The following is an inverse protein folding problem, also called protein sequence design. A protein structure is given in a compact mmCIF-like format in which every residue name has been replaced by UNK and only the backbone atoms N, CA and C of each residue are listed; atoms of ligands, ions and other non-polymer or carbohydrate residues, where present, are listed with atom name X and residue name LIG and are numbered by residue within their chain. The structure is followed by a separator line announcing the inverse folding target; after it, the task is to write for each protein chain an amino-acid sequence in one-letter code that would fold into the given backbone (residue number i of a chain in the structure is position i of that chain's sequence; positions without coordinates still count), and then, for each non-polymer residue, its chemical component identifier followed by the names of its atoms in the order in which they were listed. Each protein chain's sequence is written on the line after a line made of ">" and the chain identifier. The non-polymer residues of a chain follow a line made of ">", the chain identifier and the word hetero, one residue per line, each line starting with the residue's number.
data_IF_694396269765
#
_entry.id   IF_694396269765
#
_cell.length_a   1.000
_cell.length_b   1.000
_cell.length_c   1.000
_cell.angle_alpha   90.00
_cell.angle_beta   90.00
_cell.angle_gamma   90.00
#
_symmetry.space_group_name_H-M   'P 1'
#
loop_
_entity.id
_entity.type
_entity.pdbx_description
1 polymer ?
#
# COMPACT_ATOMS: atom_id res chain seq x y z
N UNK A 1 36.44 0.19 -58.51
CA UNK A 1 37.29 -0.07 -57.45
C UNK A 1 36.54 -1.12 -56.66
N UNK A 2 37.17 -2.65 -56.66
CA UNK A 2 36.45 -3.38 -56.48
C UNK A 2 37.12 -4.25 -55.50
N UNK A 3 36.86 -4.20 -53.90
CA UNK A 3 37.30 -4.58 -52.84
C UNK A 3 36.96 -6.04 -53.08
N UNK A 4 38.02 -7.20 -53.02
CA UNK A 4 37.33 -7.85 -52.96
C UNK A 4 38.17 -8.83 -51.28
N UNK A 5 36.88 -8.99 -50.49
CA UNK A 5 37.10 -9.31 -49.26
C UNK A 5 37.92 -10.58 -49.00
N UNK A 6 39.18 -10.53 -48.32
CA UNK A 6 39.41 -11.87 -48.27
C UNK A 6 38.77 -12.32 -47.32
N UNK A 7 38.21 -13.81 -46.91
CA UNK A 7 37.39 -14.64 -46.14
C UNK A 7 37.99 -15.42 -45.26
N UNK A 8 38.45 -15.42 -43.94
CA UNK A 8 39.30 -16.10 -43.34
C UNK A 8 38.58 -17.29 -42.17
N UNK A 9 37.89 -18.59 -43.20
CA UNK A 9 36.89 -19.31 -42.45
C UNK A 9 36.92 -20.54 -42.88
N UNK A 10 38.14 -21.45 -42.94
CA UNK A 10 38.27 -23.07 -43.16
C UNK A 10 38.77 -23.70 -42.04
N UNK A 11 40.22 -22.81 -41.73
CA UNK A 11 41.43 -23.26 -41.00
C UNK A 11 41.17 -23.54 -39.45
N UNK A 12 40.61 -22.23 -38.97
CA UNK A 12 40.23 -22.02 -37.62
C UNK A 12 38.68 -22.69 -37.21
N UNK A 13 38.01 -22.85 -38.21
CA UNK A 13 36.77 -23.79 -38.07
C UNK A 13 37.15 -25.02 -37.92
N UNK A 14 37.59 -25.59 -38.63
CA UNK A 14 38.52 -27.23 -38.55
C UNK A 14 39.32 -27.29 -37.84
N UNK A 15 39.81 -26.76 -36.97
CA UNK A 15 40.18 -26.76 -35.82
C UNK A 15 39.70 -26.47 -34.69
N UNK A 16 39.32 -25.55 -34.39
CA UNK A 16 37.61 -25.47 -33.29
C UNK A 16 36.73 -27.09 -33.51
N UNK A 17 36.29 -27.53 -34.56
CA UNK A 17 35.43 -28.79 -34.88
C UNK A 17 36.64 -29.77 -34.01
N UNK A 18 37.77 -29.85 -34.09
CA UNK A 18 38.55 -30.80 -34.19
C UNK A 18 39.01 -30.85 -32.64
N UNK A 19 39.04 -29.73 -31.92
CA UNK A 19 39.09 -29.46 -30.34
C UNK A 19 38.07 -30.08 -29.82
N UNK A 20 37.06 -29.85 -30.58
CA UNK A 20 35.11 -30.09 -29.21
C UNK A 20 34.87 -31.76 -29.90
N UNK A 21 35.46 -32.21 -31.15
CA UNK A 21 35.75 -33.68 -31.24
C UNK A 21 36.45 -34.58 -30.14
N UNK A 22 37.87 -33.75 -29.69
CA UNK A 22 38.55 -34.55 -29.04
C UNK A 22 38.51 -34.41 -27.28
N UNK A 23 37.32 -33.98 -27.17
CA UNK A 23 37.07 -33.75 -25.75
C UNK A 23 35.70 -34.21 -25.67
N UNK A 24 35.28 -34.87 -26.41
CA UNK A 24 33.94 -36.05 -26.90
C UNK A 24 34.50 -37.21 -27.30
N UNK A 25 35.95 -37.49 -27.38
CA UNK A 25 36.69 -38.92 -27.65
C UNK A 25 36.21 -39.45 -26.42
N UNK A 26 35.54 -40.85 -26.58
CA UNK A 26 35.55 -41.01 -25.48
C UNK A 26 36.62 -41.68 -24.58
N UNK A 27 36.67 -40.74 -23.24
CA UNK A 27 37.56 -41.98 -22.49
C UNK A 27 36.97 -43.22 -22.06
N UNK A 28 37.61 -44.49 -22.30
CA UNK A 28 37.67 -45.80 -22.19
C UNK A 28 37.43 -46.20 -21.05
N UNK A 29 36.21 -45.72 -19.97
CA UNK A 29 36.21 -46.34 -18.95
C UNK A 29 36.27 -48.02 -18.80
N UNK A 30 37.40 -48.24 -18.32
CA UNK A 30 37.99 -49.56 -18.10
C UNK A 30 36.77 -50.41 -17.04
N UNK A 31 35.93 -51.12 -17.49
CA UNK A 31 35.43 -52.03 -16.63
C UNK A 31 35.28 -52.00 -14.99
N UNK A 32 36.43 -51.27 -14.23
CA UNK A 32 36.55 -50.77 -12.81
C UNK A 32 35.88 -49.41 -12.67
N UNK A 33 35.53 -48.84 -13.26
CA UNK A 33 35.08 -47.14 -13.08
C UNK A 33 33.60 -46.93 -12.89
N UNK A 34 32.70 -48.18 -12.99
CA UNK A 34 31.32 -48.31 -12.57
C UNK A 34 30.68 -48.04 -11.16
N UNK A 35 31.84 -48.20 -10.37
CA UNK A 35 31.73 -47.44 -9.35
C UNK A 35 31.95 -46.30 -8.82
N UNK A 36 32.72 -45.39 -9.93
CA UNK A 36 33.31 -43.76 -9.84
C UNK A 36 32.36 -43.12 -10.30
N UNK A 37 31.65 -43.78 -11.66
CA UNK A 37 30.49 -43.13 -12.28
C UNK A 37 29.42 -43.36 -11.57
N UNK A 38 29.10 -44.35 -10.58
CA UNK A 38 27.93 -44.18 -9.52
C UNK A 38 27.78 -43.53 -8.71
N UNK A 39 29.28 -43.56 -7.89
CA UNK A 39 29.53 -42.25 -6.79
C UNK A 39 29.08 -40.49 -7.40
N UNK A 40 29.87 -40.13 -8.39
CA UNK A 40 29.74 -39.62 -9.34
C UNK A 40 28.22 -38.94 -9.35
N UNK A 41 27.16 -39.95 -10.08
CA UNK A 41 26.19 -39.37 -10.26
C UNK A 41 25.14 -39.38 -8.84
N UNK A 42 26.12 -40.30 -7.85
CA UNK A 42 24.93 -40.28 -6.65
C UNK A 42 25.09 -38.72 -5.64
N UNK A 43 26.76 -38.14 -5.98
CA UNK A 43 26.83 -36.81 -5.59
C UNK A 43 26.21 -35.20 -6.36
N UNK A 44 25.67 -36.13 -7.94
CA UNK A 44 24.84 -35.09 -8.23
C UNK A 44 23.57 -35.18 -8.26
N UNK A 45 22.71 -36.19 -7.53
CA UNK A 45 21.86 -36.14 -7.14
C UNK A 45 21.40 -35.59 -5.48
N UNK A 46 22.52 -36.13 -4.96
CA UNK A 46 22.53 -35.15 -3.69
C UNK A 46 22.73 -33.61 -3.22
N UNK A 47 23.41 -33.18 -4.32
CA UNK A 47 23.67 -31.88 -4.34
C UNK A 47 22.38 -31.46 -5.04
N UNK A 48 21.29 -31.86 -6.18
CA UNK A 48 19.85 -31.31 -6.26
C UNK A 48 19.12 -31.53 -5.62
N UNK A 49 18.96 -32.61 -4.53
CA UNK A 49 18.26 -32.82 -3.63
C UNK A 49 18.58 -31.81 -2.52
N UNK A 50 19.88 -31.52 -1.86
CA UNK A 50 20.22 -30.34 -1.48
C UNK A 50 19.99 -28.70 -1.72
N UNK A 51 20.28 -28.79 -2.90
CA UNK A 51 19.40 -27.83 -3.57
C UNK A 51 18.29 -27.50 -3.28
N UNK A 52 17.22 -28.27 -4.01
CA UNK A 52 16.30 -28.62 -3.65
C UNK A 52 14.99 -28.29 -2.47
N UNK A 53 15.67 -28.59 -1.54
CA UNK A 53 15.97 -28.28 -0.06
C UNK A 53 16.26 -27.45 0.31
N UNK A 54 17.43 -26.62 0.10
CA UNK A 54 17.45 -25.40 0.35
C UNK A 54 16.71 -24.39 -0.31
N UNK A 55 15.89 -24.84 -1.36
CA UNK A 55 15.62 -23.88 -2.21
C UNK A 55 13.85 -23.52 -1.62
N UNK A 56 13.61 -24.64 -1.35
CA UNK A 56 11.80 -24.54 -0.87
C UNK A 56 12.02 -24.46 0.64
N UNK A 57 12.92 -23.85 1.40
CA UNK A 57 13.07 -23.52 2.56
C UNK A 57 13.57 -21.95 2.61
N UNK A 58 14.27 -21.26 1.72
CA UNK A 58 15.00 -20.39 1.29
C UNK A 58 13.22 -19.39 0.52
N UNK A 59 12.17 -20.25 0.03
CA UNK A 59 10.54 -19.57 -0.14
C UNK A 59 9.86 -20.02 0.47
N UNK A 60 10.20 -20.00 1.89
CA UNK A 60 9.31 -20.80 3.10
C UNK A 60 8.68 -19.72 3.86
N UNK A 61 9.85 -18.98 4.36
CA UNK A 61 9.91 -18.20 5.65
C UNK A 61 10.00 -16.52 5.94
N UNK A 62 9.52 -15.52 5.07
CA UNK A 62 9.81 -14.09 5.38
C UNK A 62 8.18 -14.01 6.10
N UNK A 63 7.86 -14.33 7.37
CA UNK A 63 7.00 -13.74 7.96
C UNK A 63 7.11 -12.18 8.41
N UNK A 64 5.85 -11.82 8.32
CA UNK A 64 5.68 -10.35 8.66
C UNK A 64 4.28 -10.07 9.59
N UNK A 65 4.71 -8.82 10.15
CA UNK A 65 3.16 -8.66 11.26
C UNK A 65 2.64 -7.36 10.26
N UNK A 66 1.14 -8.44 10.38
CA UNK A 66 0.03 -7.47 10.01
C UNK A 66 -1.06 -7.25 11.09
N UNK A 67 -1.71 -6.59 10.94
CA UNK A 67 -2.49 -5.84 11.50
C UNK A 67 -3.89 -6.50 11.81
N UNK A 68 -4.14 -7.15 13.31
CA UNK A 68 -5.46 -7.81 13.08
C UNK A 68 -6.66 -7.36 13.20
N UNK A 69 -6.57 -6.18 14.06
CA UNK A 69 -7.56 -5.14 14.56
C UNK A 69 -7.73 -4.00 13.90
N UNK A 70 -8.59 -3.48 13.42
CA UNK A 70 -8.20 -1.44 13.03
C UNK A 70 -7.99 -0.92 14.81
N UNK A 71 -6.84 0.07 14.54
CA UNK A 71 -6.02 0.64 15.44
C UNK A 71 -6.17 1.95 15.12
N UNK A 72 -6.87 3.38 15.66
CA UNK A 72 -6.76 4.56 15.52
C UNK A 72 -5.10 5.04 15.50
N UNK A 73 -5.35 5.85 14.78
CA UNK A 73 -4.15 6.77 15.15
C UNK A 73 -3.93 7.67 16.15
N UNK A 74 -2.65 7.89 16.53
CA UNK A 74 -2.20 7.83 18.19
C UNK A 74 -2.59 6.86 19.46
N UNK A 75 -3.39 5.71 18.84
CA UNK A 75 -3.67 4.88 19.94
C UNK A 75 -2.67 3.74 20.02
N UNK A 76 -2.26 3.41 21.21
CA UNK A 76 -1.12 2.38 21.28
C UNK A 76 -1.39 1.04 20.66
N UNK A 77 -0.77 0.43 19.96
CA UNK A 77 -0.65 -0.89 19.34
C UNK A 77 -0.17 -1.83 20.58
N UNK A 78 -1.36 -3.12 20.81
CA UNK A 78 -1.43 -4.35 21.79
C UNK A 78 -1.26 -5.37 21.16
N UNK A 79 -0.41 -6.06 21.94
CA UNK A 79 -0.63 -7.51 21.52
C UNK A 79 -1.74 -7.99 20.47
N UNK A 80 -2.35 -7.91 20.76
CA UNK A 80 -3.76 -8.81 20.05
C UNK A 80 -4.10 -7.51 18.91
N UNK A 81 -3.68 -6.83 18.77
CA UNK A 81 -4.22 -5.53 17.36
C UNK A 81 -2.87 -6.23 15.99
N UNK A 82 -1.52 -6.80 16.53
CA UNK A 82 -0.71 -7.49 15.61
C UNK A 82 -0.54 -9.50 15.41
N UNK A 83 -0.97 -9.57 14.35
CA UNK A 83 -0.88 -11.04 13.70
C UNK A 83 0.52 -11.00 12.88
N UNK A 84 0.85 -12.22 12.90
CA UNK A 84 1.96 -12.63 12.05
C UNK A 84 1.55 -13.53 10.53
N UNK A 85 1.76 -12.64 9.80
CA UNK A 85 1.48 -13.49 8.05
C UNK A 85 3.00 -13.62 7.63
N UNK A 86 2.61 -14.42 6.80
CA UNK A 86 3.62 -14.92 5.91
C UNK A 86 3.59 -14.43 4.32
N UNK A 87 4.10 -13.56 4.22
CA UNK A 87 4.09 -13.35 2.40
C UNK A 87 5.30 -13.42 1.39
N UNK A 88 4.95 -13.96 0.15
CA UNK A 88 6.20 -14.68 -0.50
C UNK A 88 6.83 -13.67 -1.36
N UNK A 89 6.16 -12.86 -1.09
CA UNK A 89 7.33 -10.93 -1.88
C UNK A 89 7.32 -10.38 -1.15
N UNK A 90 7.94 -9.19 -0.39
CA UNK A 90 8.23 -8.21 0.59
C UNK A 90 9.00 -7.14 -0.61
N UNK A 91 9.53 -7.40 -1.65
CA UNK A 91 10.41 -6.60 -2.44
C UNK A 91 9.59 -5.30 -2.48
N UNK A 92 10.77 -3.60 -1.97
CA UNK A 92 9.93 -2.66 -2.57
C UNK A 92 8.99 -2.00 -1.16
N UNK A 93 9.13 -2.86 -0.13
CA UNK A 93 8.08 -2.52 1.14
C UNK A 93 8.79 -2.48 2.72
N UNK A 94 9.26 -1.54 3.34
CA UNK A 94 9.70 -1.33 4.22
C UNK A 94 8.84 -2.52 5.60
N UNK A 95 8.40 -3.46 4.98
CA UNK A 95 7.51 -4.41 6.20
C UNK A 95 8.42 -4.44 7.85
N UNK A 96 7.58 -4.68 8.67
CA UNK A 96 8.23 -5.41 10.26
C UNK A 96 8.05 -6.75 9.91
N UNK A 97 9.42 -7.09 10.48
CA UNK A 97 9.38 -8.82 10.32
C UNK A 97 8.75 -9.12 11.61
N UNK A 98 8.32 -10.56 11.71
CA UNK A 98 7.66 -10.85 13.11
C UNK A 98 8.62 -11.11 14.32
N UNK A 99 9.81 -10.80 14.01
CA UNK A 99 10.92 -11.23 15.21
C UNK A 99 10.84 -9.75 15.85
N UNK A 100 10.06 -8.68 15.17
CA UNK A 100 10.04 -7.14 15.93
C UNK A 100 9.16 -7.20 16.70
N UNK A 101 7.97 -7.94 16.76
CA UNK A 101 6.94 -8.02 17.20
C UNK A 101 7.09 -7.01 18.79
N UNK A 102 7.89 -7.14 19.95
CA UNK A 102 8.26 -6.82 20.85
C UNK A 102 8.41 -5.42 20.94
N UNK A 103 9.25 -4.93 19.67
CA UNK A 103 9.52 -3.34 19.66
C UNK A 103 8.45 -2.79 18.99
N UNK A 104 7.37 -3.29 18.61
CA UNK A 104 5.65 -2.38 18.21
C UNK A 104 5.21 -2.62 19.12
N UNK A 105 4.45 -3.76 19.93
CA UNK A 105 4.14 -3.92 20.97
C UNK A 105 4.47 -2.56 22.01
N UNK A 106 2.99 -1.56 22.21
CA UNK A 106 3.82 -0.39 23.53
C UNK A 106 3.83 0.59 22.68
N UNK A 107 4.22 0.70 20.96
CA UNK A 107 4.14 1.80 20.40
C UNK A 107 2.63 2.36 19.84
N UNK A 108 2.95 3.89 19.81
CA UNK A 108 2.24 4.69 18.99
C UNK A 108 1.73 4.26 17.61
N UNK A 109 0.28 4.24 17.14
CA UNK A 109 0.13 3.70 15.64
C UNK A 109 0.45 5.76 15.11
N UNK A 110 1.33 5.71 14.13
CA UNK A 110 1.21 7.19 13.86
C UNK A 110 0.13 7.68 12.79
N UNK A 111 -0.51 6.21 12.26
CA UNK A 111 -1.44 6.36 11.06
C UNK A 111 -2.84 5.86 11.10
N UNK A 112 -4.13 5.66 10.90
CA UNK A 112 -4.99 4.79 11.17
C UNK A 112 -4.70 3.25 10.27
N UNK A 113 -4.63 2.15 11.04
CA UNK A 113 -4.46 0.93 10.93
C UNK A 113 -5.70 0.15 10.19
N UNK A 114 -5.42 -0.45 9.34
CA UNK A 114 -7.00 -1.21 8.99
C UNK A 114 -6.46 -2.55 9.01
N UNK A 115 -7.70 -3.28 9.80
CA UNK A 115 -7.52 -4.98 9.58
C UNK A 115 -6.93 -5.65 8.60
N UNK A 116 -6.06 -6.45 8.59
CA UNK A 116 -5.47 -7.01 6.91
C UNK A 116 -4.78 -6.41 6.50
N UNK A 117 -3.78 -5.32 6.79
CA UNK A 117 -2.83 -4.33 6.50
C UNK A 117 -1.54 -4.91 6.83
N UNK A 118 -0.65 -5.12 5.99
CA UNK A 118 0.94 -5.13 6.08
C UNK A 118 1.56 -4.30 7.17
N UNK A 119 2.02 -4.32 8.31
CA UNK A 119 2.63 -3.59 9.19
C UNK A 119 4.12 -3.17 8.58
N UNK A 120 4.04 -1.11 8.63
CA UNK A 120 5.79 -0.94 8.08
C UNK A 120 6.15 0.14 9.01
N UNK A 121 7.52 0.45 8.76
CA UNK A 121 8.15 1.49 9.61
C UNK A 121 8.12 2.39 9.88
N UNK A 122 7.22 3.05 8.95
CA UNK A 122 6.71 4.79 8.91
C UNK A 122 4.94 4.80 9.22
N UNK A 123 4.59 3.44 9.93
CA UNK A 123 3.21 3.71 10.35
C UNK A 123 3.29 3.29 12.03
N UNK A 124 4.81 3.18 12.14
CA UNK A 124 5.15 2.77 14.24
C UNK A 124 5.67 4.29 14.06
N UNK A 125 5.21 5.33 15.27
CA UNK A 125 5.72 6.66 15.70
C UNK A 125 4.62 6.99 16.43
N UNK A 126 5.27 8.26 16.14
CA UNK A 126 4.43 9.94 16.98
C UNK A 126 3.26 9.64 15.79
N UNK A 127 1.91 10.61 16.35
CA UNK A 127 0.50 10.29 15.36
C UNK A 127 1.11 11.54 14.43
N UNK A 128 0.67 11.55 13.18
CA UNK A 128 1.39 12.08 12.33
C UNK A 128 -0.21 11.83 11.32
N UNK A 129 -1.58 11.72 12.02
CA UNK A 129 -2.65 12.41 11.50
C UNK A 129 -3.75 12.78 12.64
N UNK A 130 -4.36 13.13 12.47
CA UNK A 130 -4.46 14.31 11.04
C UNK A 130 -3.32 15.06 10.38
N UNK A 131 -2.76 14.83 9.19
CA UNK A 131 -1.83 15.70 8.79
C UNK A 131 -1.35 17.49 9.37
N UNK A 132 -0.21 17.87 9.55
CA UNK A 132 0.03 18.91 10.40
C UNK A 132 -0.81 20.39 9.43
N UNK A 133 -1.70 21.54 10.47
CA UNK A 133 -2.79 22.33 9.38
C UNK A 133 -3.93 21.39 9.04
N UNK A 134 -3.76 20.21 9.01
CA UNK A 134 -5.39 19.84 8.62
C UNK A 134 -6.21 19.42 9.60
N UNK A 135 -7.29 19.30 9.96
CA UNK A 135 -8.57 18.61 10.79
C UNK A 135 -9.40 17.86 10.15
N UNK A 136 -9.84 16.58 11.10
CA UNK A 136 -11.06 15.79 10.44
C UNK A 136 -12.18 16.53 10.76
N UNK A 137 -13.13 16.48 10.74
CA UNK A 137 -14.24 16.48 11.41
C UNK A 137 -15.43 15.65 10.59
N UNK A 138 -16.57 14.95 11.54
CA UNK A 138 -17.79 14.65 11.12
C UNK A 138 -18.99 15.11 10.75
N UNK A 139 -20.17 15.04 9.86
CA UNK A 139 -20.85 15.73 9.87
C UNK A 139 -22.31 15.11 9.19
N UNK A 140 -23.39 15.33 9.75
CA UNK A 140 -24.56 14.73 9.82
C UNK A 140 -24.96 15.40 8.41
N UNK A 141 -24.86 14.39 7.57
CA UNK A 141 -25.67 15.08 5.61
C UNK A 141 -27.11 14.33 5.72
N UNK A 142 -28.19 14.98 5.53
CA UNK A 142 -29.18 14.85 5.19
C UNK A 142 -29.55 14.34 3.98
N UNK A 143 -30.43 13.04 3.87
CA UNK A 143 -30.59 12.62 2.70
C UNK A 143 -30.60 13.63 1.72
N UNK A 144 -30.37 13.18 0.19
CA UNK A 144 -30.76 14.57 -0.58
C UNK A 144 -29.77 15.11 -1.13
N UNK A 145 -28.45 15.78 -0.13
CA UNK A 145 -27.61 16.48 0.47
C UNK A 145 -26.08 16.23 -0.04
N UNK A 146 -25.62 14.76 -0.31
CA UNK A 146 -24.86 14.11 -1.09
C UNK A 146 -25.07 13.86 -2.33
N UNK A 147 -24.09 13.32 -2.82
CA UNK A 147 -24.45 13.26 -4.14
C UNK A 147 -24.18 11.47 -4.41
N UNK A 148 -25.25 10.80 -5.01
CA UNK A 148 -25.11 9.37 -4.83
C UNK A 148 -23.87 8.93 -5.19
N UNK A 149 -23.13 7.75 -4.43
CA UNK A 149 -22.46 7.19 -4.73
C UNK A 149 -20.63 7.63 -4.19
N UNK A 150 -20.88 9.00 -3.11
CA UNK A 150 -20.20 9.64 -2.32
C UNK A 150 -18.85 8.73 -1.96
N UNK A 151 -17.57 8.57 -2.07
CA UNK A 151 -16.84 7.12 -1.81
C UNK A 151 -15.33 8.10 -0.93
N UNK A 152 -14.89 7.63 -0.22
CA UNK A 152 -13.75 7.74 0.60
C UNK A 152 -12.77 8.14 -0.86
N UNK A 153 -12.15 9.53 -0.36
CA UNK A 153 -10.73 10.02 -1.18
C UNK A 153 -11.22 11.28 -2.63
N UNK A 154 -12.81 11.04 -2.15
CA UNK A 154 -13.49 11.86 -3.58
C UNK A 154 -13.24 13.53 -2.82
N UNK A 155 -12.87 14.44 -3.45
CA UNK A 155 -12.68 15.56 -3.24
C UNK A 155 -13.95 16.43 -3.57
N UNK A 156 -14.33 17.26 -2.03
CA UNK A 156 -15.84 17.81 -1.81
C UNK A 156 -15.82 19.21 -1.47
N UNK A 157 -16.48 19.90 -1.69
CA UNK A 157 -16.48 21.33 -0.74
C UNK A 157 -18.04 20.98 -0.13
N UNK A 158 -17.71 21.66 1.19
CA UNK A 158 -18.93 21.46 1.72
C UNK A 158 -19.14 22.83 2.36
N UNK A 159 -20.61 22.40 1.98
CA UNK A 159 -21.34 24.12 2.27
C UNK A 159 -22.36 23.96 3.44
N UNK A 160 -22.18 24.85 4.57
CA UNK A 160 -22.90 25.48 5.48
C UNK A 160 -23.87 26.02 5.37
N UNK A 161 -25.43 25.81 5.45
CA UNK A 161 -26.33 27.14 4.80
C UNK A 161 -26.71 27.29 6.56
N UNK A 162 -27.36 28.66 6.88
CA UNK A 162 -27.85 28.92 8.23
C UNK A 162 -29.35 28.66 8.16
N UNK A 163 -29.85 28.16 9.32
CA UNK A 163 -31.36 28.09 9.16
C UNK A 163 -32.08 28.67 8.72
N UNK A 164 -33.26 28.50 8.06
CA UNK A 164 -34.15 29.25 7.23
C UNK A 164 -35.05 29.90 8.84
N UNK A 165 -34.82 31.41 8.92
CA UNK A 165 -35.20 32.18 9.89
C UNK A 165 -34.15 33.21 9.86
N UNK A 166 -32.93 32.87 9.95
CA UNK A 166 -31.93 33.78 10.16
C UNK A 166 -31.90 35.04 8.92
N UNK A 167 -32.68 35.96 8.60
CA UNK A 167 -33.48 37.06 7.99
C UNK A 167 -32.00 37.56 7.54
N UNK A 168 -31.05 37.58 6.77
CA UNK A 168 -30.24 38.09 5.87
C UNK A 168 -30.27 38.29 4.39
N UNK A 169 -31.03 38.96 4.18
CA UNK A 169 -31.04 39.31 2.64
C UNK A 169 -29.19 39.46 2.28
N UNK A 170 -28.30 38.95 1.77
CA UNK A 170 -27.33 38.86 1.54
C UNK A 170 -26.53 39.77 -0.07
N UNK A 171 -26.40 41.25 0.16
CA UNK A 171 -25.80 41.56 -0.84
C UNK A 171 -24.71 40.94 -1.71
N UNK A 172 -24.81 40.78 -2.77
CA UNK A 172 -24.10 39.84 -3.58
C UNK A 172 -22.99 41.06 -3.84
N UNK A 173 -22.00 40.82 -3.26
CA UNK A 173 -20.44 41.51 -3.54
C UNK A 173 -20.04 42.14 -2.09
N UNK A 174 -19.75 41.31 -1.09
CA UNK A 174 -18.37 41.20 -0.37
C UNK A 174 -17.68 40.23 0.20
N UNK A 175 -16.33 40.32 -0.37
CA UNK A 175 -14.85 38.92 0.89
C UNK A 175 -15.56 39.10 1.82
N UNK A 176 -16.75 38.29 2.06
CA UNK A 176 -17.04 38.50 3.84
C UNK A 176 -17.69 37.99 4.34
N UNK A 177 -19.00 37.27 3.45
CA UNK A 177 -20.36 36.96 3.96
C UNK A 177 -20.69 36.17 5.31
N UNK A 178 -20.86 36.14 6.16
CA UNK A 178 -21.80 36.09 7.35
C UNK A 178 -23.14 35.06 6.75
N UNK A 179 -22.78 33.86 6.16
CA UNK A 179 -24.23 33.63 5.59
C UNK A 179 -24.59 32.46 4.81
N UNK A 180 -23.27 31.96 4.52
CA UNK A 180 -22.74 30.09 4.30
C UNK A 180 -21.14 29.98 4.42
N UNK A 181 -21.03 28.87 4.92
CA UNK A 181 -19.60 28.31 5.36
C UNK A 181 -19.22 27.14 4.23
N UNK A 182 -17.96 27.57 3.51
CA UNK A 182 -17.69 27.16 2.28
C UNK A 182 -16.41 26.83 2.87
N UNK A 183 -16.23 25.15 2.24
CA UNK A 183 -14.75 24.76 2.88
C UNK A 183 -14.66 23.88 1.50
N UNK A 184 -13.23 23.50 1.14
CA UNK A 184 -13.05 22.79 0.32
C UNK A 184 -12.66 21.37 1.22
N UNK A 185 -12.87 19.79 0.99
CA UNK A 185 -12.09 18.90 1.88
C UNK A 185 -12.22 17.74 1.30
N UNK A 186 -11.41 16.60 1.40
CA UNK A 186 -11.53 15.39 0.86
C UNK A 186 -12.47 14.37 1.97
N UNK A 187 -13.11 13.65 1.55
CA UNK A 187 -13.69 12.72 2.25
C UNK A 187 -12.92 11.54 2.77
N UNK A 188 -13.04 11.30 3.39
CA UNK A 188 -11.97 10.33 4.53
C UNK A 188 -13.03 8.85 4.48
N UNK A 189 -14.38 8.90 4.97
CA UNK A 189 -15.40 8.22 5.10
C UNK A 189 -16.68 8.44 4.84
N UNK A 190 -17.61 7.45 4.45
CA UNK A 190 -18.88 7.64 4.25
C UNK A 190 -19.84 6.46 5.17
N UNK A 191 -20.63 7.16 6.10
CA UNK A 191 -21.05 5.82 7.00
C UNK A 191 -22.66 6.34 6.96
N UNK A 192 -23.34 5.08 7.23
CA UNK A 192 -24.69 5.43 7.41
C UNK A 192 -25.20 5.85 8.95
N UNK A 193 -26.07 6.99 8.91
CA UNK A 193 -26.13 7.56 9.63
C UNK A 193 -27.52 7.13 10.85
N UNK A 194 -26.84 6.73 12.38
CA UNK A 194 -27.39 5.56 13.45
C UNK A 194 -29.06 6.57 13.59
N UNK A 195 -29.04 7.93 13.54
CA UNK A 195 -30.44 8.33 13.97
C UNK A 195 -31.69 8.43 13.17
N UNK A 196 -31.26 8.71 11.96
CA UNK A 196 -32.23 8.78 11.09
C UNK A 196 -32.02 8.22 9.65
N UNK A 197 -33.21 7.02 9.08
CA UNK A 197 -32.90 6.87 7.95
C UNK A 197 -32.54 7.74 6.57
N UNK A 198 -31.43 7.22 6.14
CA UNK A 198 -30.62 7.87 4.99
C UNK A 198 -30.21 9.37 4.80
N UNK A 199 -29.82 9.35 6.56
CA UNK A 199 -28.87 9.99 7.30
C UNK A 199 -27.44 9.71 6.87
N UNK A 200 -26.44 10.20 6.10
CA UNK A 200 -25.07 9.87 5.74
C UNK A 200 -24.27 10.71 7.05
N UNK A 201 -23.19 9.77 7.79
CA UNK A 201 -22.32 10.46 8.70
C UNK A 201 -20.82 10.40 7.22
N UNK A 202 -20.56 11.86 6.69
CA UNK A 202 -19.65 11.96 6.31
C UNK A 202 -18.06 12.46 7.14
N UNK A 203 -17.12 11.63 6.77
CA UNK A 203 -16.20 12.17 7.51
C UNK A 203 -15.34 13.35 6.40
N UNK A 204 -14.64 14.44 6.88
CA UNK A 204 -13.93 14.88 6.04
C UNK A 204 -12.90 15.50 6.44
N UNK A 205 -11.41 15.74 5.94
CA UNK A 205 -10.49 16.26 5.94
C UNK A 205 -10.30 17.72 5.31
N UNK A 206 -9.95 18.90 5.92
CA UNK A 206 -9.93 20.17 5.42
C UNK A 206 -8.94 20.66 6.73
N UNK A 207 -8.39 21.85 5.68
CA UNK A 207 -7.70 22.95 6.62
C UNK A 207 -8.39 23.30 7.67
N UNK A 208 -7.37 23.08 9.37
CA UNK A 208 -7.94 23.52 10.53
C UNK A 208 -8.98 24.29 11.08
N UNK A 209 -8.26 25.74 10.30
CA UNK A 209 -8.92 26.85 10.50
C UNK A 209 -10.48 26.62 9.63
N UNK A 210 -10.66 26.09 8.67
CA UNK A 210 -11.85 25.91 7.84
C UNK A 210 -12.83 24.39 8.81
N UNK A 211 -11.95 23.71 9.25
CA UNK A 211 -12.53 22.85 10.68
C UNK A 211 -13.07 22.87 11.52
N UNK A 212 -12.51 24.39 11.84
CA UNK A 212 -13.11 24.86 12.58
C UNK A 212 -14.32 26.03 12.91
N UNK A 213 -14.47 26.74 11.26
CA UNK A 213 -15.59 27.66 10.82
C UNK A 213 -16.62 26.11 10.42
N UNK A 214 -16.39 25.00 9.90
CA UNK A 214 -17.39 24.40 9.67
C UNK A 214 -17.88 23.70 11.10
N UNK A 215 -17.60 23.52 12.08
CA UNK A 215 -17.65 22.59 13.41
C UNK A 215 -18.56 23.78 14.05
N UNK A 216 -17.96 24.66 13.43
CA UNK A 216 -18.72 26.00 14.76
C UNK A 216 -20.18 26.55 14.00
N UNK A 217 -20.21 26.14 12.86
CA UNK A 217 -21.62 26.46 11.96
C UNK A 217 -22.75 25.68 12.02
N UNK A 218 -23.52 26.78 12.48
CA UNK A 218 -25.35 26.15 13.22
C UNK A 218 -26.01 26.68 11.87
N UNK A 219 -26.38 25.12 11.14
CA UNK A 219 -26.69 25.01 9.82
C UNK A 219 -27.51 23.53 9.15
N UNK A 220 -27.67 23.48 7.88
CA UNK A 220 -28.03 22.90 7.21
C UNK A 220 -26.78 22.03 5.88
N UNK A 221 -26.26 21.16 6.31
CA UNK A 221 -24.78 20.56 5.51
C UNK A 221 -25.60 20.14 4.14
N UNK A 222 -24.48 20.61 3.24
CA UNK A 222 -24.97 20.01 1.49
C UNK A 222 -22.99 19.86 1.61
N UNK A 223 -22.71 18.77 0.39
CA UNK A 223 -21.87 18.34 0.18
C UNK A 223 -21.73 18.28 -1.56
N UNK A 224 -20.76 18.98 -2.40
CA UNK A 224 -20.66 19.17 -3.62
C UNK A 224 -19.91 18.25 -4.25
N UNK A 225 -19.81 17.03 -5.09
CA UNK A 225 -18.18 16.65 -5.13
C UNK A 225 -17.66 17.17 -6.26
N UNK A 226 -16.50 17.59 -6.27
CA UNK A 226 -15.76 18.54 -6.96
C UNK A 226 -15.35 17.38 -8.50
N UNK A 227 -14.87 17.68 -9.58
CA UNK A 227 -13.83 17.03 -10.63
C UNK A 227 -12.41 16.82 -9.96
N UNK A 228 -11.99 15.34 -10.73
CA UNK A 228 -10.34 15.55 -10.86
C UNK A 228 -9.78 16.56 -11.08
N UNK A 229 -9.03 16.79 -10.18
CA UNK A 229 -7.99 18.20 -10.59
C UNK A 229 -6.82 17.88 -12.41
N UNK A 230 -6.54 17.99 -13.38
CA UNK A 230 -6.05 18.05 -14.12
C UNK A 230 -4.99 17.74 -14.35
#
# INVERSE_FOLDING_TARGET
>A
MSVTVNRPGSAEADRAARAVAAQSAGRRVGRRSGRRVGVGALLVVLSVVVFWQVDLRRHADESFLAVARPVAAGQVIIDADVEVVRVANSSGLALLPAGQRADVVGRTAAVPLAAGSLLTVGQVGPAAWPPAGQAVIALPVKPGRAPAGLAAGARVVVLVAPPAGAGQSVPQGAPGGAGARRAVATVVSVEAGAEQVGTQLVTVLLAADAAEAVASATGDVSVVQLGPDR
#
